data_IF_488725137543
#
_entry.id   IF_488725137543
#
_cell.length_a   1.000
_cell.length_b   1.000
_cell.length_c   1.000
_cell.angle_alpha   90.00
_cell.angle_beta   90.00
_cell.angle_gamma   90.00
#
_symmetry.space_group_name_H-M   'P 1'
#
loop_
_entity.id
_entity.type
_entity.pdbx_description
1 polymer ?
#
# COMPACT_ATOMS: atom_id res chain seq x y z
N UNK A 1 21.70 -5.78 12.52
CA UNK A 1 20.73 -7.00 12.43
C UNK A 1 19.99 -6.86 10.65
N UNK A 2 19.49 -5.35 10.26
CA UNK A 2 18.61 -5.08 9.25
C UNK A 2 19.41 -5.16 7.94
N UNK A 3 20.69 -5.25 7.98
CA UNK A 3 20.82 -4.74 6.67
C UNK A 3 21.45 -7.17 6.28
N UNK A 4 21.75 -6.92 5.29
CA UNK A 4 22.47 -8.04 4.73
C UNK A 4 23.76 -8.54 4.93
N UNK A 5 24.19 -7.69 5.14
CA UNK A 5 25.73 -8.34 5.08
C UNK A 5 26.50 -7.47 6.47
N UNK A 6 25.41 -7.79 7.73
CA UNK A 6 26.02 -7.57 8.98
C UNK A 6 26.75 -6.72 9.24
N UNK A 7 27.10 -5.18 8.45
CA UNK A 7 27.64 -4.57 8.36
C UNK A 7 26.28 -3.50 8.99
N UNK A 8 26.91 -2.03 9.70
CA UNK A 8 25.90 -1.55 10.83
C UNK A 8 25.71 0.07 9.53
N UNK A 9 23.98 -0.36 9.09
CA UNK A 9 23.79 0.70 8.31
C UNK A 9 24.10 1.75 9.10
N UNK A 10 24.14 3.24 8.63
CA UNK A 10 24.23 4.44 8.89
C UNK A 10 23.15 4.91 9.76
N UNK A 11 22.74 5.72 10.92
CA UNK A 11 21.70 6.10 11.32
C UNK A 11 20.89 6.53 10.50
N UNK A 12 21.49 8.10 10.03
CA UNK A 12 20.37 8.94 8.85
C UNK A 12 19.93 7.79 7.85
N UNK A 13 20.59 6.83 6.84
CA UNK A 13 20.03 6.15 6.10
C UNK A 13 18.83 4.96 6.35
N UNK A 14 18.90 4.37 8.00
CA UNK A 14 18.09 4.06 8.70
C UNK A 14 16.76 4.77 8.62
N UNK A 15 17.12 5.99 9.14
CA UNK A 15 15.62 6.51 9.69
C UNK A 15 15.09 7.35 8.52
N UNK A 16 15.99 7.84 7.38
CA UNK A 16 15.84 7.88 6.27
C UNK A 16 14.50 6.96 5.46
N UNK A 17 14.61 5.67 5.19
CA UNK A 17 14.49 4.83 4.94
C UNK A 17 12.71 4.27 5.49
N UNK A 18 13.16 4.26 6.84
CA UNK A 18 12.14 4.39 7.75
C UNK A 18 10.95 5.63 7.55
N UNK A 19 11.22 6.61 7.60
CA UNK A 19 10.11 8.20 7.17
C UNK A 19 9.76 7.92 5.89
N UNK A 20 10.52 7.38 4.72
CA UNK A 20 10.25 7.17 3.75
C UNK A 20 9.03 5.87 3.09
N UNK A 21 9.25 4.85 3.99
CA UNK A 21 8.36 3.68 4.23
C UNK A 21 7.12 4.09 4.95
N UNK A 22 6.68 4.60 5.69
CA UNK A 22 5.82 5.31 6.60
C UNK A 22 5.52 6.75 6.21
N UNK A 23 5.72 7.32 5.20
CA UNK A 23 5.42 8.33 4.91
C UNK A 23 5.02 7.89 2.81
N UNK A 24 5.64 7.01 2.82
CA UNK A 24 5.12 6.28 1.55
C UNK A 24 5.41 6.63 0.45
N UNK A 25 6.87 7.52 0.56
CA UNK A 25 7.22 8.28 -0.56
C UNK A 25 8.28 8.05 -1.67
N UNK A 26 8.31 6.10 -1.49
CA UNK A 26 9.49 5.73 -2.08
C UNK A 26 10.89 6.02 -2.31
N UNK A 27 11.40 6.93 -1.85
CA UNK A 27 12.72 7.25 -2.03
C UNK A 27 13.34 6.23 -1.15
N UNK A 28 14.76 6.07 -2.05
CA UNK A 28 15.35 5.10 -1.37
C UNK A 28 16.92 5.25 -1.28
N UNK A 29 17.63 5.23 -0.09
CA UNK A 29 18.89 5.79 -0.49
C UNK A 29 19.96 4.22 -0.65
N UNK A 30 19.80 3.21 -0.34
CA UNK A 30 20.31 2.21 -0.78
C UNK A 30 18.94 1.46 -1.25
N UNK A 31 19.30 0.90 -1.97
CA UNK A 31 18.87 -0.64 -2.78
C UNK A 31 18.12 -1.60 -1.85
N UNK A 32 16.54 -2.05 -2.16
CA UNK A 32 15.62 -2.41 -1.10
C UNK A 32 15.84 -4.04 -1.00
N UNK A 33 16.30 -4.38 -2.10
CA UNK A 33 16.67 -5.94 -2.09
C UNK A 33 17.62 -6.35 -1.90
N UNK A 34 18.79 -5.56 -2.26
CA UNK A 34 20.20 -6.00 -2.04
C UNK A 34 20.88 -5.74 -0.56
N UNK A 35 20.37 -4.59 -0.07
CA UNK A 35 20.92 -3.97 1.36
C UNK A 35 20.20 -4.38 2.65
N UNK A 36 18.54 -4.76 2.31
CA UNK A 36 17.80 -5.17 3.42
C UNK A 36 17.69 -6.77 3.88
N UNK A 37 18.22 -7.30 4.92
CA UNK A 37 17.71 -8.34 5.34
C UNK A 37 16.27 -8.50 5.25
N UNK A 38 15.83 -10.15 5.56
CA UNK A 38 15.14 -10.23 4.93
C UNK A 38 13.65 -9.61 6.73
N UNK A 39 14.60 -9.47 7.54
CA UNK A 39 13.87 -8.92 8.71
C UNK A 39 13.73 -7.41 8.56
N UNK A 40 14.86 -7.14 7.91
CA UNK A 40 15.00 -5.14 7.45
C UNK A 40 13.77 -5.50 6.47
N UNK A 41 13.46 -6.27 5.45
CA UNK A 41 12.41 -6.01 4.74
C UNK A 41 10.98 -6.09 5.21
N UNK A 42 10.69 -7.27 6.25
CA UNK A 42 9.63 -7.48 6.92
C UNK A 42 9.06 -6.44 7.80
N UNK A 43 10.25 -5.16 8.26
CA UNK A 43 10.12 -3.97 9.00
C UNK A 43 9.08 -3.30 7.95
N UNK A 44 9.91 -2.68 6.91
CA UNK A 44 9.61 -1.71 6.00
C UNK A 44 8.29 -1.90 5.11
N UNK A 45 8.05 -3.68 5.23
CA UNK A 45 6.93 -3.70 4.41
C UNK A 45 5.35 -3.47 5.73
N UNK A 46 5.89 -3.22 6.95
CA UNK A 46 4.97 -3.17 8.11
C UNK A 46 4.90 -2.03 8.61
N UNK A 47 5.60 -1.11 7.97
CA UNK A 47 5.84 0.78 7.93
C UNK A 47 5.24 0.90 6.69
N UNK A 48 5.40 0.54 5.63
CA UNK A 48 4.66 0.82 4.49
C UNK A 48 3.04 0.39 4.74
N UNK A 49 2.61 -0.56 5.44
CA UNK A 49 1.00 -1.06 5.44
C UNK A 49 0.61 -0.18 6.74
N UNK A 50 1.14 0.32 7.67
CA UNK A 50 0.98 1.07 8.48
C UNK A 50 0.40 2.94 8.18
N UNK A 51 1.80 3.18 6.91
CA UNK A 51 1.99 4.54 6.57
C UNK A 51 0.69 4.56 5.75
N UNK A 52 0.50 3.58 4.79
CA UNK A 52 -0.70 3.36 3.58
C UNK A 52 -1.99 3.43 4.00
N UNK A 53 -2.12 2.69 5.07
CA UNK A 53 -3.34 2.73 5.64
C UNK A 53 -3.57 4.20 6.39
N UNK A 54 -2.66 4.83 6.85
CA UNK A 54 -2.71 6.09 7.92
C UNK A 54 -2.96 7.40 6.61
N UNK A 55 -1.82 7.37 5.92
CA UNK A 55 -2.51 8.68 5.15
C UNK A 55 -3.71 8.53 4.06
N UNK A 56 -4.03 7.20 3.71
CA UNK A 56 -5.36 7.11 3.10
C UNK A 56 -6.55 7.24 4.24
N UNK A 57 -6.39 6.95 5.16
CA UNK A 57 -7.73 7.19 6.37
C UNK A 57 -7.74 8.70 6.78
N UNK A 58 -6.90 9.45 6.81
CA UNK A 58 -6.25 10.72 7.31
C UNK A 58 -7.02 11.73 5.78
N UNK A 59 -6.83 11.17 4.60
CA UNK A 59 -6.74 12.28 3.63
C UNK A 59 -8.49 11.75 3.15
N UNK A 60 -9.02 10.88 3.66
CA UNK A 60 -10.71 10.43 3.65
C UNK A 60 -11.00 11.39 4.75
N UNK A 61 -10.92 11.67 6.03
CA UNK A 61 -11.19 12.13 6.96
C UNK A 61 -11.52 13.53 6.52
N UNK A 62 -9.76 14.30 5.67
CA UNK A 62 -9.68 15.72 5.58
C UNK A 62 -10.68 15.95 4.04
N UNK A 63 -10.82 15.07 3.30
CA UNK A 63 -12.15 14.99 2.08
C UNK A 63 -13.50 14.86 2.46
N UNK A 64 -13.73 14.24 3.56
CA UNK A 64 -14.82 14.70 4.13
C UNK A 64 -14.86 15.95 5.12
N UNK A 65 -13.93 16.67 5.38
CA UNK A 65 -13.98 17.80 6.19
C UNK A 65 -14.20 18.98 5.91
N UNK A 66 -13.52 18.36 4.17
CA UNK A 66 -13.57 19.71 2.83
C UNK A 66 -14.48 19.31 1.74
N UNK A 67 -15.31 18.67 1.68
CA UNK A 67 -15.78 18.07 0.62
C UNK A 67 -17.29 18.45 0.98
N UNK A 68 -17.57 20.13 1.85
CA UNK A 68 -18.96 20.13 2.01
C UNK A 68 -18.93 21.30 1.43
N UNK A 69 -18.98 22.51 0.70
CA UNK A 69 -20.27 23.31 0.38
C UNK A 69 -21.37 22.45 0.11
N UNK A 70 -22.44 22.23 1.63
CA UNK A 70 -23.49 21.91 1.50
C UNK A 70 -24.66 23.24 1.63
N UNK A 71 -25.66 22.48 0.79
CA UNK A 71 -26.88 23.39 0.64
C UNK A 71 -27.43 23.11 2.18
N UNK A 72 -28.65 24.23 2.84
CA UNK A 72 -29.34 24.45 3.49
C UNK A 72 -30.40 23.15 3.94
N UNK A 73 -30.08 22.05 2.67
CA UNK A 73 -31.44 21.18 2.90
C UNK A 73 -30.17 19.94 3.44
N UNK A 74 -29.22 19.24 3.23
CA UNK A 74 -28.61 18.57 3.67
C UNK A 74 -27.52 18.87 4.84
N UNK A 75 -27.67 20.40 5.80
CA UNK A 75 -27.96 20.18 6.98
C UNK A 75 -28.57 19.32 8.40
N UNK A 76 -29.52 19.09 7.61
CA UNK A 76 -30.27 18.45 8.82
C UNK A 76 -30.06 16.68 8.60
N UNK A 77 -29.36 15.93 7.48
CA UNK A 77 -29.20 14.91 7.63
C UNK A 77 -27.99 14.53 7.76
N UNK A 78 -27.05 15.51 7.81
CA UNK A 78 -25.95 16.24 8.48
C UNK A 78 -25.93 15.84 10.41
N UNK A 79 -26.77 16.51 10.91
CA UNK A 79 -26.44 16.41 12.08
C UNK A 79 -26.99 14.50 12.91
N UNK A 80 -27.85 13.56 11.64
CA UNK A 80 -28.11 13.03 12.36
C UNK A 80 -26.77 11.89 11.67
N UNK A 81 -26.33 12.85 10.64
CA UNK A 81 -24.40 11.57 10.46
C UNK A 81 -23.82 11.93 11.50
N UNK A 82 -23.39 13.15 11.90
CA UNK A 82 -22.35 13.58 12.92
C UNK A 82 -23.09 13.26 14.07
N UNK A 83 -24.02 12.79 14.54
CA UNK A 83 -24.14 12.48 16.04
C UNK A 83 -24.07 10.76 15.70
N UNK A 84 -23.79 10.38 14.60
CA UNK A 84 -23.26 9.15 14.49
C UNK A 84 -22.07 8.89 14.35
N UNK A 85 -21.02 9.70 14.33
CA UNK A 85 -19.53 10.13 14.96
C UNK A 85 -19.01 9.91 16.13
N UNK A 86 -20.22 8.60 16.38
CA UNK A 86 -19.72 7.98 18.12
C UNK A 86 -18.10 6.59 17.28
N UNK A 87 -17.10 6.82 18.02
CA UNK A 87 -15.99 5.92 17.81
C UNK A 87 -16.91 4.66 17.14
N UNK A 88 -17.56 3.89 17.57
CA UNK A 88 -18.41 2.52 16.40
C UNK A 88 -17.99 3.10 14.94
N UNK A 89 -18.34 4.15 14.33
CA UNK A 89 -18.35 4.28 13.12
C UNK A 89 -16.91 4.06 12.30
N UNK A 90 -16.39 4.92 13.29
CA UNK A 90 -14.48 4.92 12.54
C UNK A 90 -14.20 3.27 12.33
N UNK A 91 -14.09 2.68 13.85
CA UNK A 91 -14.02 1.56 13.79
C UNK A 91 -14.26 0.27 13.14
N UNK A 92 -16.01 0.84 12.35
CA UNK A 92 -16.30 -0.49 11.68
C UNK A 92 -15.99 0.22 9.92
N UNK A 93 -15.62 1.80 9.78
CA UNK A 93 -14.52 2.21 9.09
C UNK A 93 -12.97 1.62 8.71
N UNK A 94 -12.48 2.02 9.72
CA UNK A 94 -11.31 0.93 9.75
C UNK A 94 -10.87 -0.43 9.31
N UNK A 95 -12.09 -0.79 10.12
CA UNK A 95 -11.96 -2.47 10.34
C UNK A 95 -12.15 -3.05 8.39
N UNK A 96 -13.19 -1.86 7.30
CA UNK A 96 -13.63 -2.23 6.69
C UNK A 96 -12.82 -2.15 5.47
N UNK A 97 -11.65 -1.24 5.91
CA UNK A 97 -10.85 -0.73 5.04
C UNK A 97 -9.61 -1.81 5.57
N UNK A 98 -9.64 -2.14 6.49
CA UNK A 98 -8.20 -3.26 6.94
C UNK A 98 -8.28 -4.51 5.90
N UNK A 99 -9.98 -4.64 6.12
CA UNK A 99 -10.09 -6.21 5.54
C UNK A 99 -10.51 -5.91 4.01
N UNK A 100 -10.72 -5.07 3.48
CA UNK A 100 -11.06 -4.50 1.91
C UNK A 100 -9.45 -4.71 1.15
N UNK A 101 -8.14 -3.81 2.19
CA UNK A 101 -6.74 -3.93 1.78
C UNK A 101 -6.40 -5.33 1.28
N UNK A 102 -6.79 -6.17 2.85
CA UNK A 102 -6.19 -7.76 2.99
C UNK A 102 -6.35 -8.54 2.12
N UNK A 103 -7.89 -8.27 1.21
CA UNK A 103 -8.55 -9.14 0.16
C UNK A 103 -7.72 -8.40 -1.56
N UNK A 104 -7.40 -7.24 -1.57
CA UNK A 104 -6.79 -6.77 -2.68
C UNK A 104 -5.40 -7.48 -2.52
N UNK A 105 -5.00 -6.62 -1.71
CA UNK A 105 -3.20 -7.30 -1.47
C UNK A 105 -2.98 -8.53 -1.62
N UNK A 106 -3.40 -9.89 -0.70
CA UNK A 106 -3.20 -10.90 -1.62
C UNK A 106 -4.40 -11.51 -2.42
N UNK A 107 -5.07 -10.94 -3.32
CA UNK A 107 -5.68 -11.07 -4.83
C UNK A 107 -4.44 -11.16 -5.60
N UNK A 108 -3.48 -9.72 -5.53
CA UNK A 108 -2.27 -8.93 -6.14
C UNK A 108 -1.15 -9.87 -6.25
N UNK A 109 -0.81 -9.74 -4.37
CA UNK A 109 0.13 -11.53 -4.61
C UNK A 109 -0.09 -12.32 -5.39
N UNK A 110 -1.14 -13.42 -5.24
CA UNK A 110 -1.38 -14.35 -6.11
C UNK A 110 -1.26 -14.41 -7.52
N UNK A 111 -2.07 -13.21 -7.89
CA UNK A 111 -1.72 -12.95 -9.13
C UNK A 111 -0.07 -12.99 -9.38
N UNK A 112 0.75 -11.99 -9.16
CA UNK A 112 1.92 -11.68 -9.03
C UNK A 112 2.65 -13.18 -9.01
N UNK A 113 2.40 -13.88 -7.67
CA UNK A 113 3.06 -15.00 -7.17
C UNK A 113 3.16 -15.93 -8.67
N UNK A 114 2.34 -16.27 -10.06
CA UNK A 114 2.18 -16.83 -11.08
C UNK A 114 3.07 -16.49 -12.12
N UNK A 115 3.93 -15.16 -12.04
CA UNK A 115 4.83 -14.58 -12.68
C UNK A 115 6.55 -15.21 -11.63
N UNK A 116 6.25 -14.67 -10.54
CA UNK A 116 7.65 -14.35 -9.63
C UNK A 116 7.51 -16.01 -9.37
N UNK A 117 6.72 -16.86 -8.89
CA UNK A 117 7.12 -18.17 -8.47
C UNK A 117 8.07 -18.86 -9.51
N UNK A 118 7.75 -19.42 -10.79
CA UNK A 118 8.54 -19.78 -11.84
C UNK A 118 9.64 -19.39 -11.78
N UNK A 119 10.06 -17.72 -11.79
CA UNK A 119 11.02 -16.88 -12.12
C UNK A 119 12.30 -17.36 -11.25
N UNK A 120 11.68 -17.47 -9.65
CA UNK A 120 12.18 -17.13 -8.48
C UNK A 120 12.72 -18.34 -7.78
N UNK A 121 11.69 -19.19 -7.87
CA UNK A 121 11.02 -20.39 -7.09
C UNK A 121 10.47 -20.23 -5.83
N UNK A 122 9.28 -20.97 -5.39
CA UNK A 122 8.78 -20.69 -4.48
C UNK A 122 8.45 -19.75 -3.35
N UNK A 123 9.69 -19.80 -2.55
CA UNK A 123 9.80 -19.22 -1.39
C UNK A 123 9.81 -17.71 -1.25
N UNK A 124 10.85 -17.41 -2.37
CA UNK A 124 11.45 -16.06 -2.82
C UNK A 124 10.25 -15.17 -3.99
N UNK A 125 9.70 -16.42 -4.79
CA UNK A 125 8.46 -15.81 -5.66
C UNK A 125 7.60 -15.26 -4.73
N UNK A 126 7.24 -15.88 -3.44
CA UNK A 126 5.66 -15.55 -3.01
C UNK A 126 6.63 -14.32 -2.10
N UNK A 127 7.29 -14.22 -1.24
CA UNK A 127 8.01 -13.39 -0.66
C UNK A 127 7.79 -12.12 -1.58
N UNK A 128 8.65 -11.64 -2.88
CA UNK A 128 8.41 -10.71 -3.84
C UNK A 128 7.07 -10.17 -4.56
N UNK A 129 6.33 -11.53 -4.22
CA UNK A 129 4.88 -11.40 -4.65
C UNK A 129 4.17 -10.36 -3.48
N UNK A 130 4.21 -10.96 -2.48
CA UNK A 130 3.64 -10.19 -1.56
C UNK A 130 4.24 -9.02 -0.96
N UNK A 131 6.11 -8.49 -1.28
CA UNK A 131 6.11 -7.56 -0.91
C UNK A 131 5.62 -6.15 -1.87
N UNK A 132 6.06 -7.03 -3.11
CA UNK A 132 5.17 -5.67 -4.27
C UNK A 132 3.37 -5.32 -4.29
N UNK A 133 2.73 -6.41 -4.02
CA UNK A 133 1.16 -6.50 -3.66
C UNK A 133 1.57 -4.98 -2.80
N UNK A 134 2.03 -5.13 -1.66
CA UNK A 134 1.54 -4.33 -0.81
C UNK A 134 2.12 -2.62 -1.38
N UNK A 135 3.31 -3.20 -1.53
CA UNK A 135 4.32 -1.58 -1.59
C UNK A 135 3.18 -0.82 -3.20
N UNK A 136 2.70 -2.06 -4.17
CA UNK A 136 2.04 -1.40 -4.98
C UNK A 136 0.44 -0.56 -4.75
N UNK A 137 -0.22 -1.40 -3.92
CA UNK A 137 -0.74 -1.39 -3.15
C UNK A 137 -1.02 0.69 -2.44
N UNK A 138 -0.39 0.42 -1.16
CA UNK A 138 -0.16 1.33 -0.55
C UNK A 138 0.40 2.68 -1.74
N UNK A 139 1.16 2.52 -2.88
CA UNK A 139 1.29 3.61 -3.71
C UNK A 139 3.17 3.54 -3.15
N UNK A 140 3.71 2.98 -2.00
CA UNK A 140 4.55 3.26 -2.00
C UNK A 140 6.25 2.88 -2.18
N UNK A 141 5.99 2.46 -3.62
CA UNK A 141 6.98 2.51 -4.71
C UNK A 141 8.45 1.48 -4.06
N UNK A 142 8.42 1.01 -3.00
CA UNK A 142 9.67 -0.17 -2.78
C UNK A 142 9.16 -1.14 -3.92
N UNK A 143 11.00 -1.90 -3.88
CA UNK A 143 10.80 -2.75 -4.88
C UNK A 143 11.78 -4.00 -4.17
N UNK A 144 11.98 -5.09 -4.42
CA UNK A 144 13.25 -5.64 -4.30
C UNK A 144 13.90 -7.00 -5.46
N UNK A 145 13.55 -5.77 -6.51
CA UNK A 145 14.06 -6.42 -8.03
C UNK A 145 15.64 -6.06 -7.94
N UNK A 146 16.45 -5.83 -6.97
CA UNK A 146 17.88 -5.35 -7.28
C UNK A 146 18.57 -6.52 -7.14
N UNK A 147 18.42 -7.55 -6.93
CA UNK A 147 19.16 -8.33 -6.61
C UNK A 147 18.87 -9.38 -7.93
N UNK A 148 17.86 -8.89 -8.85
CA UNK A 148 17.76 -9.85 -10.42
C UNK A 148 17.99 -8.71 -11.31
N UNK A 149 17.53 -7.77 -10.92
CA UNK A 149 17.81 -6.47 -12.71
C UNK A 149 18.78 -5.38 -12.43
N UNK A 150 19.74 -5.38 -11.18
CA UNK A 150 20.50 -4.73 -10.63
C UNK A 150 19.94 -3.49 -9.89
N UNK A 151 21.03 -3.03 -9.13
CA UNK A 151 20.52 -2.30 -7.76
C UNK A 151 19.69 -0.99 -8.49
N UNK A 152 18.53 -0.07 -7.90
CA UNK A 152 17.58 0.48 -8.31
C UNK A 152 17.19 0.07 -9.19
N UNK A 153 17.32 -0.82 -10.27
CA UNK A 153 16.40 -0.93 -11.80
C UNK A 153 14.82 -1.21 -11.57
N UNK A 154 14.42 -1.08 -10.03
CA UNK A 154 12.78 -1.49 -9.86
C UNK A 154 12.28 -2.70 -10.90
N UNK A 155 11.16 -2.30 -11.55
CA UNK A 155 10.33 -3.42 -12.28
C UNK A 155 10.78 -3.26 -13.93
N UNK A 156 11.85 -2.28 -14.33
CA UNK A 156 12.19 -2.03 -15.60
C UNK A 156 12.47 -3.37 -16.36
N UNK A 157 13.10 -4.21 -15.38
CA UNK A 157 12.70 -5.60 -16.41
C UNK A 157 11.71 -6.17 -16.43
N UNK A 158 10.37 -6.07 -16.54
CA UNK A 158 8.94 -6.53 -16.56
C UNK A 158 8.26 -5.41 -17.44
N UNK A 159 9.12 -4.17 -17.76
CA UNK A 159 8.27 -3.36 -18.93
C UNK A 159 7.62 -4.36 -20.15
N UNK A 160 8.19 -4.88 -20.38
CA UNK A 160 7.27 -5.66 -21.79
C UNK A 160 6.49 -7.19 -21.13
N UNK A 161 6.26 -7.24 -20.12
CA UNK A 161 5.40 -8.04 -19.57
C UNK A 161 3.77 -7.46 -18.87
N UNK A 162 2.72 -7.41 -20.06
CA UNK A 162 1.82 -7.00 -19.76
C UNK A 162 0.77 -7.40 -18.58
N UNK A 163 1.22 -8.72 -18.04
CA UNK A 163 0.29 -8.79 -17.10
C UNK A 163 0.90 -8.23 -15.55
N UNK A 164 1.90 -8.41 -15.54
CA UNK A 164 2.85 -7.91 -13.96
C UNK A 164 2.37 -6.35 -14.17
N UNK A 165 2.71 -5.63 -15.00
CA UNK A 165 1.91 -4.29 -15.23
C UNK A 165 0.76 -3.97 -15.30
N UNK A 166 -0.19 -4.52 -15.60
CA UNK A 166 -1.58 -4.82 -15.88
C UNK A 166 -1.84 -5.11 -14.06
N UNK A 167 -1.32 -5.82 -13.32
CA UNK A 167 -1.73 -6.20 -12.05
C UNK A 167 -1.12 -4.74 -10.86
N UNK A 168 0.08 -4.47 -11.42
CA UNK A 168 0.91 -3.03 -10.30
C UNK A 168 -0.29 -2.45 -11.23
N UNK A 169 -0.77 -1.57 -11.69
CA UNK A 169 -1.43 -0.87 -12.44
C UNK A 169 -2.96 -0.63 -11.76
N UNK A 170 -3.67 -1.95 -11.85
CA UNK A 170 -4.58 -2.38 -10.49
C UNK A 170 -4.48 -1.88 -9.42
N UNK A 171 -3.27 -2.58 -8.81
CA UNK A 171 -3.56 -2.26 -7.46
C UNK A 171 -2.99 -0.82 -6.83
N UNK A 172 -1.87 -0.21 -7.87
CA UNK A 172 -1.81 1.28 -8.08
C UNK A 172 -3.11 1.85 -7.84
N UNK A 173 -4.02 1.79 -8.87
CA UNK A 173 -5.78 2.48 -9.14
C UNK A 173 -6.31 2.10 -7.94
N UNK A 174 -6.18 1.06 -7.04
CA UNK A 174 -7.44 0.53 -6.39
C UNK A 174 -6.79 1.32 -4.75
N UNK A 175 -5.84 1.39 -4.85
CA UNK A 175 -5.12 1.81 -3.54
C UNK A 175 -5.08 3.20 -3.45
N UNK A 176 -5.41 4.30 -4.78
CA UNK A 176 -5.58 5.42 -4.52
C UNK A 176 -6.41 5.99 -4.58
N UNK A 177 -7.93 4.98 -4.86
CA UNK A 177 -9.00 5.17 -4.97
C UNK A 177 -9.41 5.92 -3.90
N UNK A 178 -9.29 5.42 -2.28
CA UNK A 178 -9.52 5.49 -1.33
C UNK A 178 -10.66 5.01 -0.82
N UNK A 179 -10.75 4.55 0.62
CA UNK A 179 -11.86 3.70 1.61
C UNK A 179 -13.20 4.23 1.40
N UNK A 180 -13.50 5.52 1.00
CA UNK A 180 -14.94 5.95 0.96
C UNK A 180 -15.37 5.92 -0.42
N UNK A 181 -14.99 5.59 -1.67
CA UNK A 181 -15.21 5.41 -3.01
C UNK A 181 -15.39 3.63 -2.90
N UNK A 182 -14.50 3.13 -2.07
CA UNK A 182 -14.56 1.38 -1.94
C UNK A 182 -16.04 1.52 -1.19
N UNK A 183 -16.37 2.36 -0.06
CA UNK A 183 -17.65 2.10 0.60
C UNK A 183 -18.91 2.73 -0.50
N UNK A 184 -18.88 3.07 -0.98
CA UNK A 184 -19.84 3.83 -1.70
C UNK A 184 -20.52 2.79 -3.22
N UNK A 185 -19.12 2.46 -3.56
CA UNK A 185 -19.17 1.29 -4.15
C UNK A 185 -20.07 0.13 -3.82
N UNK A 186 -19.51 -0.25 -2.47
CA UNK A 186 -20.36 -1.72 -2.13
C UNK A 186 -21.86 -1.16 -1.65
N UNK A 187 -21.99 -0.55 -1.13
CA UNK A 187 -23.29 0.44 -0.61
C UNK A 187 -24.57 0.83 -1.72
N UNK A 188 -24.05 1.29 -2.18
CA UNK A 188 -24.90 2.35 -3.22
C UNK A 188 -25.23 0.91 -4.80
N UNK A 189 -24.25 -0.07 -4.83
CA UNK A 189 -24.15 -0.99 -5.72
C UNK A 189 -24.85 -0.79 -7.26
N UNK A 190 -23.73 0.58 -7.71
CA UNK A 190 -23.65 1.25 -9.05
C UNK A 190 -25.58 1.86 -9.41
N UNK A 191 -26.45 2.14 -8.34
CA UNK A 191 -27.33 2.56 -8.71
C UNK A 191 -27.45 4.35 -9.04
N UNK A 192 -27.29 4.38 -10.63
CA UNK A 192 -27.28 5.73 -11.29
C UNK A 192 -28.44 5.97 -11.42
#
# INVERSE_FOLDING_TARGET
ISARNRQSTPLLTSLFTATSAVCVTGQALVDTGTHWSLFGQVVLIVAIQIGGLGVMTLMALVSMALGKRIGLRQRTLLQESVASFQVGGIVRLVRFAMRGTAVVEGCGAVLLSFRFVPMLGWAKGIWYSVFHSISAFCNAGFDLMGPISGEFTSLESFVGDPFVNGVVIMLILLGGLGFFVWEDLFKNRLHW
#
